data_IF_414799680985
#
_entry.id   IF_414799680985
#
_cell.length_a   1.000
_cell.length_b   1.000
_cell.length_c   1.000
_cell.angle_alpha   90.00
_cell.angle_beta   90.00
_cell.angle_gamma   90.00
#
_symmetry.space_group_name_H-M   'P 1'
#
loop_
_entity.id
_entity.type
_entity.pdbx_description
1 polymer ?
#
# COMPACT_ATOMS: atom_id res chain seq x y z
N UNK A 1 1.54 1.72 17.78
CA UNK A 1 1.68 3.16 17.50
C UNK A 1 0.75 4.00 18.78
N UNK A 2 2.02 4.79 18.91
CA UNK A 2 1.74 5.97 19.72
C UNK A 2 2.78 7.35 18.91
N UNK A 3 2.28 8.69 19.49
CA UNK A 3 2.91 9.80 18.64
C UNK A 3 4.60 9.18 19.56
N UNK A 4 4.79 9.08 20.87
CA UNK A 4 6.17 8.84 21.24
C UNK A 4 7.11 7.80 20.50
N UNK A 5 6.34 6.87 19.87
CA UNK A 5 6.81 5.81 19.09
C UNK A 5 7.43 6.72 17.48
N UNK A 6 6.26 7.31 16.89
CA UNK A 6 6.64 8.19 15.68
C UNK A 6 7.22 8.75 16.00
N UNK A 7 7.69 9.95 16.89
CA UNK A 7 8.96 10.70 17.29
C UNK A 7 10.27 10.05 17.77
N UNK A 8 9.94 8.54 18.07
CA UNK A 8 11.37 8.20 18.47
C UNK A 8 12.30 8.16 17.14
N UNK A 9 13.65 7.89 16.95
CA UNK A 9 14.87 8.04 16.07
C UNK A 9 14.74 6.37 15.98
N UNK A 10 14.45 5.14 16.76
CA UNK A 10 13.60 4.20 16.08
C UNK A 10 12.73 3.57 15.11
N UNK A 11 12.17 4.92 15.51
CA UNK A 11 10.46 3.73 14.48
C UNK A 11 10.64 4.06 12.54
N UNK A 12 11.44 4.87 12.19
CA UNK A 12 12.06 5.14 11.01
C UNK A 12 13.01 3.52 10.64
N UNK A 13 13.49 3.28 11.36
CA UNK A 13 14.63 2.39 11.20
C UNK A 13 13.81 1.34 11.47
N UNK A 14 13.01 0.61 12.22
CA UNK A 14 12.61 -0.68 12.53
C UNK A 14 11.28 -0.99 11.55
N UNK A 15 10.50 0.28 10.84
CA UNK A 15 9.57 0.01 10.07
C UNK A 15 10.07 -0.09 8.56
N UNK A 16 11.40 0.61 8.35
CA UNK A 16 12.30 0.33 6.90
C UNK A 16 12.78 -0.93 6.90
N UNK A 17 13.26 -1.58 8.53
CA UNK A 17 14.34 -2.61 8.08
C UNK A 17 13.01 -4.13 8.03
N UNK A 18 11.75 -3.71 8.37
CA UNK A 18 10.99 -4.50 8.58
C UNK A 18 9.92 -4.78 7.36
N UNK A 19 9.81 -3.92 6.47
CA UNK A 19 9.29 -4.07 5.12
C UNK A 19 10.07 -3.89 4.21
N UNK A 20 10.98 -3.22 4.13
CA UNK A 20 12.19 -3.13 2.74
C UNK A 20 13.50 -3.91 3.02
N UNK A 21 13.80 -4.50 4.37
CA UNK A 21 15.05 -5.21 4.23
C UNK A 21 14.21 -6.96 4.22
N UNK A 22 13.56 -7.30 5.42
CA UNK A 22 12.77 -8.52 5.86
C UNK A 22 11.38 -8.72 5.28
N UNK A 23 10.99 -7.98 4.54
CA UNK A 23 9.83 -7.81 3.21
C UNK A 23 8.55 -8.35 4.60
N UNK A 24 8.36 -8.65 5.69
CA UNK A 24 7.64 -8.94 6.65
C UNK A 24 6.26 -8.52 6.65
N UNK A 25 5.55 -9.08 6.41
CA UNK A 25 3.86 -8.45 6.80
C UNK A 25 3.91 -8.01 8.43
N UNK A 26 3.34 -6.68 8.87
CA UNK A 26 3.79 -6.83 10.22
C UNK A 26 1.80 -6.09 10.49
N UNK A 27 1.41 -5.95 11.81
CA UNK A 27 0.32 -5.48 11.76
C UNK A 27 0.36 -4.36 12.99
N UNK A 28 0.02 -3.11 12.04
CA UNK A 28 0.01 -1.69 13.25
C UNK A 28 -0.99 -2.19 14.33
N UNK A 29 -0.45 -1.84 15.44
CA UNK A 29 -1.58 -2.04 16.53
C UNK A 29 -1.32 -0.62 17.53
N UNK A 30 -2.57 0.05 17.25
CA UNK A 30 -2.17 2.12 17.98
C UNK A 30 -3.41 1.81 19.43
N UNK A 31 -2.28 1.98 20.50
CA UNK A 31 -2.75 2.11 21.43
C UNK A 31 -3.42 3.21 22.15
N UNK A 32 -3.42 4.42 21.46
CA UNK A 32 -4.20 5.68 21.39
C UNK A 32 -5.72 5.94 20.73
N UNK A 33 -6.73 6.25 21.01
CA UNK A 33 -7.91 6.06 20.47
C UNK A 33 -7.71 7.30 19.18
N UNK A 34 -7.23 8.44 19.36
CA UNK A 34 -7.10 9.37 18.70
C UNK A 34 -5.71 9.60 17.66
N UNK A 35 -4.94 8.84 18.17
CA UNK A 35 -3.69 8.74 17.91
C UNK A 35 -3.70 8.11 16.27
N UNK A 36 -3.27 9.42 15.50
CA UNK A 36 -3.29 8.95 13.64
C UNK A 36 -1.80 9.63 13.46
N UNK A 37 -1.13 7.75 12.93
CA UNK A 37 0.15 8.12 11.66
C UNK A 37 0.09 9.18 11.01
N UNK A 38 1.42 10.40 10.98
CA UNK A 38 1.26 11.06 10.04
C UNK A 38 2.62 11.27 8.88
N UNK A 39 2.85 11.97 8.13
CA UNK A 39 3.76 11.91 7.73
C UNK A 39 4.32 10.93 7.03
N UNK A 40 5.83 10.64 7.01
CA UNK A 40 6.51 9.38 6.48
C UNK A 40 5.73 8.30 7.08
N UNK A 41 5.76 8.14 8.25
CA UNK A 41 5.45 6.82 8.84
C UNK A 41 3.64 6.45 8.69
N UNK A 42 2.81 7.79 8.49
CA UNK A 42 1.05 7.01 8.03
C UNK A 42 1.37 6.55 7.03
N UNK A 43 2.50 6.96 5.84
CA UNK A 43 2.52 6.73 4.27
C UNK A 43 2.90 5.23 3.78
N UNK A 44 3.81 4.99 4.77
CA UNK A 44 4.29 3.65 5.12
C UNK A 44 3.55 2.54 5.61
N UNK A 45 2.52 3.02 6.41
CA UNK A 45 1.78 1.42 6.95
C UNK A 45 0.05 1.73 6.51
N UNK A 46 0.21 2.88 5.65
CA UNK A 46 -1.10 2.41 4.60
C UNK A 46 -1.19 1.33 3.82
N UNK A 47 -2.22 0.50 4.33
CA UNK A 47 -2.64 -0.50 3.32
C UNK A 47 -2.52 -1.68 4.49
N UNK A 48 -1.82 -2.01 5.40
CA UNK A 48 -1.74 -3.34 5.97
C UNK A 48 -2.87 -3.12 7.16
N UNK A 49 -3.91 -3.84 7.56
CA UNK A 49 -5.10 -4.32 8.73
C UNK A 49 -3.84 -3.98 9.78
N UNK A 50 -5.23 -3.41 10.40
CA UNK A 50 -4.27 -2.78 12.07
C UNK A 50 -5.16 -2.56 13.13
N UNK A 51 -4.96 -2.98 13.86
CA UNK A 51 -5.77 -3.38 15.49
C UNK A 51 -5.86 -1.77 16.04
N UNK A 52 -6.76 -0.86 17.01
CA UNK A 52 -6.93 -0.01 17.76
C UNK A 52 -7.61 -0.32 19.04
N UNK A 53 -6.80 -0.38 19.77
CA UNK A 53 -6.85 -0.41 21.16
C UNK A 53 -7.74 0.84 21.54
N UNK A 54 -8.90 0.80 22.36
CA UNK A 54 -9.07 2.00 23.12
C UNK A 54 -10.69 2.52 22.76
N UNK A 55 -11.06 1.62 21.20
CA UNK A 55 -12.15 1.99 20.68
C UNK A 55 -13.24 1.12 21.05
N UNK A 56 -13.15 -0.26 21.64
CA UNK A 56 -13.95 -1.32 22.22
C UNK A 56 -13.54 -1.69 23.25
N UNK A 57 -13.39 -2.97 24.15
CA UNK A 57 -13.23 -3.59 25.42
C UNK A 57 -11.89 -3.95 24.96
N UNK A 58 -11.36 -4.08 26.03
CA UNK A 58 -9.36 -4.60 25.74
C UNK A 58 -10.05 -6.20 25.23
N UNK A 59 -10.50 -7.07 26.01
CA UNK A 59 -11.15 -8.15 25.42
C UNK A 59 -11.46 -8.62 23.92
N UNK A 60 -12.47 -7.89 23.60
CA UNK A 60 -12.65 -8.14 21.72
C UNK A 60 -11.84 -7.64 21.45
N UNK A 61 -10.85 -6.34 21.32
CA UNK A 61 -10.07 -6.05 20.63
C UNK A 61 -8.34 -6.81 20.59
N UNK A 62 -8.34 -7.21 21.35
CA UNK A 62 -7.47 -8.15 21.62
C UNK A 62 -7.83 -9.99 20.51
N UNK A 63 -9.14 -10.13 20.80
CA UNK A 63 -9.79 -11.18 19.73
C UNK A 63 -9.73 -11.01 18.62
N UNK A 64 -10.07 -10.02 18.08
CA UNK A 64 -10.08 -9.18 17.06
C UNK A 64 -8.43 -9.49 16.19
N UNK A 65 -7.33 -8.93 17.22
CA UNK A 65 -5.83 -9.08 16.67
C UNK A 65 -5.55 -10.26 16.73
N UNK A 66 -6.07 -11.61 17.41
CA UNK A 66 -5.62 -12.84 17.57
C UNK A 66 -6.58 -13.34 15.92
N UNK A 67 -7.53 -12.96 15.59
CA UNK A 67 -8.05 -13.45 14.32
C UNK A 67 -7.38 -12.62 13.60
N UNK A 68 -6.58 -11.80 13.30
CA UNK A 68 -6.51 -11.11 12.21
C UNK A 68 -4.84 -12.56 12.06
N UNK A 69 -4.61 -12.25 13.32
CA UNK A 69 -2.72 -12.83 13.39
C UNK A 69 -2.84 -14.68 12.51
N UNK A 70 -4.26 -15.09 13.09
CA UNK A 70 -4.46 -16.51 12.08
C UNK A 70 -4.89 -16.53 10.93
N UNK A 71 -5.76 -15.33 10.57
CA UNK A 71 -5.90 -14.81 9.23
C UNK A 71 -4.60 -14.74 8.47
N UNK A 72 -3.38 -13.97 9.04
CA UNK A 72 -2.28 -14.07 8.25
C UNK A 72 -1.55 -15.33 8.06
N UNK A 73 -1.53 -15.70 9.23
CA UNK A 73 -1.06 -17.44 9.38
C UNK A 73 -1.68 -18.00 8.21
N UNK A 74 -2.72 -18.23 7.77
CA UNK A 74 -3.68 -18.98 6.77
C UNK A 74 -3.24 -18.46 5.63
N UNK A 75 -3.17 -17.66 5.28
CA UNK A 75 -2.89 -16.52 4.52
C UNK A 75 -1.18 -17.10 3.83
N UNK A 76 -0.10 -16.80 4.73
CA UNK A 76 0.91 -17.52 4.39
C UNK A 76 1.24 -18.78 3.66
N UNK A 77 0.26 -20.07 4.63
CA UNK A 77 0.65 -21.24 4.31
C UNK A 77 -0.23 -21.02 2.72
N UNK A 78 -1.27 -21.04 2.62
CA UNK A 78 -1.79 -20.97 1.34
C UNK A 78 -1.15 -20.42 -0.53
N UNK A 79 -0.22 -19.50 0.46
CA UNK A 79 1.07 -18.69 -0.58
C UNK A 79 2.01 -19.80 -0.37
N UNK A 80 2.73 -20.52 0.43
CA UNK A 80 3.95 -21.46 0.12
C UNK A 80 3.27 -22.55 -0.65
N UNK A 81 2.15 -23.32 -0.29
CA UNK A 81 1.86 -24.23 -1.31
C UNK A 81 1.35 -24.37 -2.80
N UNK A 82 1.17 -22.89 -2.83
CA UNK A 82 1.31 -22.67 -4.61
C UNK A 82 3.26 -23.02 -5.32
N UNK A 83 4.04 -23.36 -4.57
CA UNK A 83 5.16 -23.08 -5.25
C UNK A 83 6.09 -24.48 -4.79
N UNK A 84 4.99 -25.79 -4.39
CA UNK A 84 5.86 -26.95 -4.30
C UNK A 84 5.62 -28.46 -5.29
N UNK A 85 4.82 -27.95 -6.76
CA UNK A 85 5.35 -28.82 -7.32
C UNK A 85 5.68 -28.51 -9.21
N UNK A 86 7.01 -28.91 -8.57
CA UNK A 86 8.06 -28.87 -10.05
C UNK A 86 9.77 -28.74 -9.14
N UNK A 87 9.87 -29.92 -9.07
CA UNK A 87 11.03 -31.08 -8.95
C UNK A 87 10.89 -32.44 -8.38
N UNK A 88 10.98 -33.27 -9.56
CA UNK A 88 11.24 -34.49 -9.43
C UNK A 88 11.79 -35.02 -11.21
N UNK A 89 12.55 -35.17 -11.59
CA UNK A 89 13.30 -36.49 -12.44
C UNK A 89 14.68 -35.77 -13.19
N UNK A 90 15.88 -36.47 -13.47
CA UNK A 90 16.76 -37.23 -12.88
C UNK A 90 17.84 -36.94 -13.46
N UNK A 91 19.20 -36.76 -12.79
CA UNK A 91 20.61 -37.05 -13.02
C UNK A 91 21.07 -38.24 -14.23
N UNK A 92 21.93 -37.72 -15.25
CA UNK A 92 23.66 -38.53 -14.88
C UNK A 92 24.69 -37.30 -15.53
N UNK A 93 25.75 -38.37 -15.83
CA UNK A 93 26.54 -38.02 -15.05
C UNK A 93 28.11 -37.60 -15.31
N UNK A 94 28.98 -36.92 -14.22
CA UNK A 94 30.41 -36.83 -14.04
C UNK A 94 31.45 -37.19 -15.30
N UNK A 95 32.05 -35.90 -15.72
CA UNK A 95 33.69 -36.23 -15.72
C UNK A 95 34.65 -34.45 -16.26
N UNK A 96 35.59 -34.24 -14.91
CA UNK A 96 36.39 -33.30 -15.66
C UNK A 96 36.96 -32.22 -16.04
N UNK A 97 37.15 -30.98 -15.32
CA UNK A 97 38.32 -30.15 -15.45
C UNK A 97 39.39 -30.09 -17.06
N UNK A 98 40.23 -29.09 -16.97
CA UNK A 98 40.01 -27.33 -16.95
C UNK A 98 40.94 -26.30 -17.59
N UNK A 99 40.61 -25.24 -17.19
CA UNK A 99 41.52 -23.88 -17.89
C UNK A 99 41.32 -23.77 -19.27
N UNK A 100 41.02 -22.05 -19.42
CA UNK A 100 41.60 -21.12 -19.82
C UNK A 100 41.02 -19.54 -19.90
N UNK A 101 41.17 -18.24 -19.58
CA UNK A 101 40.69 -17.27 -19.51
C UNK A 101 40.61 -16.66 -21.46
N UNK A 102 39.52 -16.05 -21.79
CA UNK A 102 39.79 -14.53 -22.50
C UNK A 102 38.47 -13.63 -22.44
N UNK A 103 39.22 -12.50 -22.18
CA UNK A 103 37.98 -11.36 -22.01
C UNK A 103 37.37 -10.92 -23.45
N UNK A 104 36.12 -10.47 -23.12
CA UNK A 104 35.74 -9.06 -23.61
C UNK A 104 34.07 -9.18 -24.06
N UNK A 105 33.93 -7.50 -23.60
CA UNK A 105 32.57 -7.05 -23.80
C UNK A 105 32.22 -7.60 -24.92
N UNK A 106 30.51 -8.06 -24.58
CA UNK A 106 29.39 -7.25 -25.13
C UNK A 106 28.18 -6.71 -24.09
N UNK A 107 27.30 -5.78 -24.64
CA UNK A 107 26.22 -5.16 -24.45
C UNK A 107 24.59 -5.20 -24.43
N UNK A 108 23.81 -5.17 -24.46
CA UNK A 108 22.59 -5.45 -23.26
C UNK A 108 22.01 -6.12 -23.89
N UNK A 109 21.10 -7.29 -22.42
CA UNK A 109 20.08 -8.09 -22.80
C UNK A 109 18.96 -8.09 -22.03
N UNK A 110 17.77 -7.64 -22.40
CA UNK A 110 16.73 -7.56 -22.47
C UNK A 110 16.28 -9.17 -21.93
N UNK A 111 15.74 -9.45 -21.16
CA UNK A 111 15.35 -10.82 -20.87
C UNK A 111 13.93 -10.37 -19.62
N UNK A 112 12.49 -10.66 -19.73
CA UNK A 112 11.60 -10.70 -19.13
C UNK A 112 11.46 -11.78 -17.99
N UNK A 113 10.92 -11.29 -16.72
CA UNK A 113 9.75 -12.26 -16.29
C UNK A 113 9.56 -12.12 -14.84
N UNK A 114 8.48 -11.07 -14.31
CA UNK A 114 7.31 -11.69 -13.93
C UNK A 114 7.66 -12.58 -13.02
N UNK A 115 6.32 -12.75 -11.78
CA UNK A 115 5.27 -12.08 -10.83
C UNK A 115 5.71 -12.22 -9.44
N UNK A 116 4.94 -11.92 -8.83
CA UNK A 116 3.92 -12.26 -8.24
C UNK A 116 2.48 -11.03 -7.54
N UNK A 117 1.68 -10.98 -7.79
CA UNK A 117 0.51 -10.65 -7.26
C UNK A 117 0.34 -9.03 -7.31
N UNK A 118 0.71 -7.99 -8.16
CA UNK A 118 -1.22 -7.22 -8.51
C UNK A 118 -2.07 -6.97 -9.50
N UNK A 119 -3.07 -7.18 -9.22
CA UNK A 119 -4.09 -7.16 -10.53
C UNK A 119 -3.72 -5.58 -10.59
N UNK A 120 -3.05 -5.28 -11.56
CA UNK A 120 -3.22 -4.02 -11.83
C UNK A 120 -4.61 -4.11 -13.14
N UNK A 121 -4.77 -3.32 -12.87
CA UNK A 121 -5.78 -2.47 -14.38
C UNK A 121 -4.51 -2.02 -14.81
N UNK A 122 -4.19 -3.23 -16.23
CA UNK A 122 -3.26 -2.88 -17.20
C UNK A 122 -2.83 -1.91 -18.13
N UNK A 123 -3.90 -0.86 -17.44
CA UNK A 123 -3.95 0.17 -18.41
C UNK A 123 -3.65 1.07 -17.95
N UNK A 124 -2.57 2.41 -18.36
CA UNK A 124 -2.23 3.44 -17.72
C UNK A 124 -3.17 4.11 -17.00
N UNK A 125 -2.92 5.33 -16.49
CA UNK A 125 -4.63 5.81 -15.34
C UNK A 125 -4.96 6.87 -15.58
N UNK A 126 -4.29 7.12 -17.08
CA UNK A 126 -5.15 8.40 -18.00
C UNK A 126 -5.66 7.45 -18.63
N UNK A 127 -6.13 6.17 -19.09
CA UNK A 127 -6.92 5.45 -19.98
C UNK A 127 -8.19 5.19 -18.97
N UNK A 128 -8.28 4.82 -17.70
CA UNK A 128 -9.43 5.08 -16.37
C UNK A 128 -10.46 5.71 -17.33
N UNK A 129 -11.51 4.94 -17.16
CA UNK A 129 -12.53 5.16 -16.56
C UNK A 129 -13.19 5.21 -15.80
N UNK A 130 -14.68 5.90 -14.84
CA UNK A 130 -15.39 5.64 -14.19
C UNK A 130 -15.38 4.29 -13.44
N UNK A 131 -15.78 3.00 -14.08
CA UNK A 131 -15.85 2.14 -13.64
C UNK A 131 -14.50 1.81 -12.94
N UNK A 132 -13.27 2.33 -14.13
CA UNK A 132 -12.18 1.80 -12.96
C UNK A 132 -11.22 2.24 -12.22
N UNK A 133 -11.63 2.91 -11.96
CA UNK A 133 -12.03 4.33 -10.71
C UNK A 133 -12.60 3.53 -9.85
N UNK A 134 -14.08 3.67 -10.06
CA UNK A 134 -14.90 2.56 -8.56
C UNK A 134 -14.13 1.61 -8.31
N UNK A 135 -13.67 0.62 -9.01
CA UNK A 135 -12.65 -0.51 -8.65
C UNK A 135 -11.85 -0.05 -7.76
N UNK A 136 -10.98 0.74 -8.50
CA UNK A 136 -9.75 1.09 -7.57
C UNK A 136 -10.40 1.78 -6.13
N UNK A 137 -11.56 2.73 -6.10
CA UNK A 137 -11.36 2.92 -4.48
C UNK A 137 -11.48 1.52 -4.30
N UNK A 138 -12.21 0.21 -4.18
CA UNK A 138 -12.85 -0.96 -3.69
C UNK A 138 -11.38 -1.91 -3.25
N UNK A 139 -10.84 -1.79 -4.61
CA UNK A 139 -9.13 -2.18 -4.44
C UNK A 139 -8.70 -1.42 -2.76
N UNK A 140 -8.50 -0.62 -2.73
CA UNK A 140 -7.70 0.19 -1.99
C UNK A 140 -9.05 0.41 -0.73
N UNK A 141 -10.17 -0.08 -0.16
CA UNK A 141 -10.89 0.13 0.85
C UNK A 141 -10.78 1.39 1.28
N UNK A 142 -11.33 2.23 -0.12
CA UNK A 142 -11.88 3.47 0.27
C UNK A 142 -13.38 3.39 -0.10
N UNK A 143 -14.12 4.35 1.22
CA UNK A 143 -15.47 4.24 1.31
C UNK A 143 -16.56 5.10 0.05
N UNK A 144 -16.83 3.92 -0.85
CA UNK A 144 -17.36 4.51 -1.97
C UNK A 144 -18.71 5.53 -2.55
N UNK A 145 -18.99 6.02 -1.21
CA UNK A 145 -19.77 7.29 -1.20
C UNK A 145 -18.51 7.95 -1.19
N UNK A 146 -17.73 8.05 -1.27
CA UNK A 146 -16.27 9.32 -1.48
C UNK A 146 -16.41 9.13 -2.81
N UNK A 147 -16.43 8.29 -3.87
CA UNK A 147 -16.16 8.09 -5.24
C UNK A 147 -17.35 8.91 -5.49
N UNK A 148 -18.52 8.60 -5.29
CA UNK A 148 -20.09 9.42 -5.56
C UNK A 148 -19.60 11.03 -5.03
N UNK A 149 -19.11 11.16 -4.18
CA UNK A 149 -19.12 12.79 -3.90
C UNK A 149 -17.92 13.53 -4.44
N UNK A 150 -17.00 12.70 -5.20
CA UNK A 150 -15.80 13.42 -6.05
C UNK A 150 -16.84 13.40 -7.87
N UNK A 151 -16.93 12.61 -8.04
CA UNK A 151 -17.44 11.74 -9.38
C UNK A 151 -16.90 12.47 -10.32
N UNK A 152 -15.68 11.74 -10.20
CA UNK A 152 -14.40 11.44 -10.83
C UNK A 152 -15.10 10.70 -12.15
N UNK A 153 -14.83 11.33 -13.07
CA UNK A 153 -14.90 10.63 -15.00
C UNK A 153 -13.79 10.09 -14.94
N UNK A 154 -12.27 10.04 -15.08
CA UNK A 154 -11.83 9.77 -15.83
C UNK A 154 -10.09 10.10 -14.82
N UNK A 155 -9.14 9.23 -14.58
CA UNK A 155 -8.00 8.65 -14.22
C UNK A 155 -7.31 9.82 -14.13
N UNK A 156 -7.05 10.73 -15.33
CA UNK A 156 -6.51 12.38 -15.46
C UNK A 156 -7.21 13.31 -14.40
N UNK A 157 -8.43 13.10 -13.76
CA UNK A 157 -9.13 13.80 -12.51
C UNK A 157 -8.89 13.37 -11.43
N UNK A 158 -8.45 12.25 -11.21
CA UNK A 158 -7.89 11.42 -9.82
C UNK A 158 -6.61 12.11 -9.48
N UNK A 159 -5.52 11.94 -10.79
CA UNK A 159 -4.43 12.80 -10.69
C UNK A 159 -4.14 13.99 -10.51
N UNK A 160 -5.20 14.84 -11.07
CA UNK A 160 -4.93 16.18 -11.22
C UNK A 160 -5.61 16.53 -9.42
N UNK A 161 -6.30 15.73 -8.54
CA UNK A 161 -6.77 16.11 -7.41
C UNK A 161 -6.32 15.43 -6.64
N UNK A 162 -5.35 14.78 -6.62
CA UNK A 162 -4.45 14.16 -5.79
C UNK A 162 -2.97 15.51 -5.77
N UNK A 163 -2.85 15.97 -6.85
CA UNK A 163 -1.78 17.47 -6.97
C UNK A 163 -2.44 18.13 -6.46
N UNK A 164 -3.25 18.81 -6.15
CA UNK A 164 -4.06 19.66 -5.45
C UNK A 164 -3.98 19.53 -3.90
N UNK A 165 -3.92 18.03 -3.59
CA UNK A 165 -4.23 17.80 -1.77
C UNK A 165 -2.74 18.22 -1.26
N UNK A 166 -1.95 18.05 -2.13
CA UNK A 166 -0.54 18.39 -1.64
C UNK A 166 0.27 19.67 -1.37
N UNK A 167 -0.51 20.50 -0.34
CA UNK A 167 0.13 20.60 0.71
C UNK A 167 -0.96 20.10 2.01
N UNK A 168 -2.11 20.56 1.54
CA UNK A 168 -3.38 20.48 2.79
C UNK A 168 -4.08 19.90 2.80
N UNK A 169 -4.05 18.72 2.69
CA UNK A 169 -5.34 17.97 2.36
C UNK A 169 -6.49 18.07 4.02
N UNK A 170 -5.67 18.76 4.85
CA UNK A 170 -6.63 19.05 6.31
C UNK A 170 -7.91 20.11 5.59
N UNK A 171 -7.46 20.82 4.94
CA UNK A 171 -8.68 21.80 4.44
C UNK A 171 -9.72 21.62 3.50
N UNK A 172 -9.05 20.16 2.56
CA UNK A 172 -9.89 19.82 1.71
C UNK A 172 -10.98 18.44 2.93
N UNK A 173 -10.23 18.25 3.83
CA UNK A 173 -10.69 16.96 4.60
C UNK A 173 -12.18 17.96 5.38
N UNK A 174 -11.85 19.04 5.60
CA UNK A 174 -12.93 19.97 6.37
C UNK A 174 -14.28 20.12 5.39
N UNK A 175 -13.89 20.74 4.23
CA UNK A 175 -14.77 20.96 3.22
C UNK A 175 -15.76 19.05 2.79
N UNK A 176 -14.98 18.32 2.48
CA UNK A 176 -15.61 16.96 2.07
C UNK A 176 -16.57 16.18 3.23
N UNK A 177 -15.68 16.45 4.24
CA UNK A 177 -16.67 16.14 5.60
C UNK A 177 -17.92 16.84 5.76
N UNK A 178 -18.01 17.93 5.76
CA UNK A 178 -19.39 18.81 5.65
C UNK A 178 -20.28 18.45 4.66
N UNK A 179 -19.96 18.25 3.13
CA UNK A 179 -20.42 17.36 2.25
C UNK A 179 -21.29 16.16 2.62
N UNK A 180 -20.22 15.43 2.59
CA UNK A 180 -20.38 13.85 3.01
C UNK A 180 -21.43 13.50 4.57
N UNK A 181 -21.71 14.24 5.45
CA UNK A 181 -22.04 14.71 6.24
C UNK A 181 -23.97 14.59 5.71
N UNK A 182 -23.60 15.97 4.92
CA UNK A 182 -24.97 16.58 4.47
C UNK A 182 -25.90 15.43 3.80
N UNK A 183 -24.76 15.08 2.80
CA UNK A 183 -25.39 14.08 1.67
C UNK A 183 -25.66 12.45 2.19
N UNK A 184 -25.04 11.91 3.21
CA UNK A 184 -25.14 10.58 3.81
C UNK A 184 -25.84 10.52 5.02
N UNK A 185 -26.28 11.49 5.76
CA UNK A 185 -25.73 11.33 7.25
C UNK A 185 -25.14 10.98 8.02
N UNK A 186 -24.14 10.67 8.11
CA UNK A 186 -22.85 9.90 8.38
C UNK A 186 -21.78 10.67 8.59
N UNK A 187 -21.11 10.93 9.89
CA UNK A 187 -19.61 11.46 10.06
C UNK A 187 -18.43 10.57 8.88
N UNK A 188 -17.88 11.42 8.14
CA UNK A 188 -16.30 11.02 7.35
C UNK A 188 -15.82 11.26 8.55
N UNK A 189 -14.61 9.99 8.79
CA UNK A 189 -13.61 10.17 9.76
C UNK A 189 -12.80 10.50 9.30
N UNK A 190 -11.86 11.34 9.68
CA UNK A 190 -10.05 11.95 9.52
C UNK A 190 -9.36 10.41 8.78
N UNK A 191 -9.41 9.48 9.56
CA UNK A 191 -8.37 8.03 9.07
C UNK A 191 -9.09 7.55 7.61
N UNK A 192 -10.88 7.56 7.63
CA UNK A 192 -11.15 7.43 6.11
C UNK A 192 -10.42 8.08 5.03
N UNK A 193 -10.98 9.26 5.16
CA UNK A 193 -10.50 10.12 4.20
C UNK A 193 -8.78 10.10 4.30
N UNK A 194 -7.60 9.99 5.21
CA UNK A 194 -5.93 9.77 5.14
C UNK A 194 -5.74 8.23 4.17
N UNK A 195 -6.84 7.21 4.25
CA UNK A 195 -6.59 6.27 3.47
C UNK A 195 -6.84 6.43 2.08
N UNK A 196 -7.64 7.30 1.68
CA UNK A 196 -8.19 7.69 0.43
C UNK A 196 -6.36 8.92 -0.08
N UNK A 197 -6.29 9.94 0.61
CA UNK A 197 -4.88 10.62 0.22
C UNK A 197 -3.55 9.78 0.19
N UNK A 198 -3.54 8.91 1.47
CA UNK A 198 -2.42 7.43 0.54
C UNK A 198 -2.58 6.68 -0.26
N UNK A 199 -3.84 6.48 -1.07
CA UNK A 199 -3.70 6.11 -1.85
C UNK A 199 -3.63 6.37 -3.29
N UNK A 200 -4.19 7.73 -3.37
CA UNK A 200 -4.14 8.61 -4.26
C UNK A 200 -2.36 9.23 -4.78
N UNK A 201 -1.62 9.35 -3.41
CA UNK A 201 -0.36 9.19 -3.42
C UNK A 201 0.18 8.14 -4.46
N UNK A 202 0.03 7.08 -3.89
CA UNK A 202 0.73 5.63 -4.39
C UNK A 202 0.39 6.11 -5.95
N UNK A 203 -0.69 6.21 -6.68
CA UNK A 203 -0.96 6.12 -8.01
C UNK A 203 -0.13 7.53 -8.44
N UNK A 204 0.72 8.50 -8.15
CA UNK A 204 1.64 9.32 -8.59
C UNK A 204 2.48 8.91 -8.50
N UNK A 205 3.65 8.97 -10.18
CA UNK A 205 4.76 7.71 -10.56
C UNK A 205 5.70 8.69 -9.27
N UNK A 206 6.48 8.33 -8.85
CA UNK A 206 7.86 8.37 -8.25
C UNK A 206 8.80 9.55 -8.97
N UNK A 207 8.36 10.62 -9.66
CA UNK A 207 9.16 11.07 -10.75
C UNK A 207 9.33 12.55 -10.37
N UNK A 208 9.26 13.44 -9.17
CA UNK A 208 9.54 14.88 -9.10
C UNK A 208 11.28 15.01 -9.64
N UNK A 209 11.34 14.69 -11.13
CA UNK A 209 11.91 15.37 -11.36
C UNK A 209 11.71 16.67 -12.10
N UNK A 210 11.56 17.73 -11.31
CA UNK A 210 10.92 18.90 -11.35
C UNK A 210 11.91 19.33 -12.10
N UNK A 211 11.42 19.70 -13.47
CA UNK A 211 11.88 20.56 -14.59
C UNK A 211 12.35 21.76 -14.17
N UNK A 212 13.38 22.04 -14.25
CA UNK A 212 14.69 23.24 -13.98
C UNK A 212 14.21 23.87 -15.27
N UNK A 213 13.39 24.79 -15.88
CA UNK A 213 12.33 25.68 -16.65
C UNK A 213 13.54 26.45 -16.51
N UNK A 214 14.17 27.11 -17.35
CA UNK A 214 15.56 28.27 -17.50
C UNK A 214 14.69 29.53 -17.55
#
# INVERSE_FOLDING_TARGET
MSKDYQDSQSCRQEVMYTKDSQKKRFIPVYIKKDFVATGWLGVRIVGPQYIRFGKHSFDDTAKELIKLIIEDEIQQESNKNKQTDQSSKPSPPIDKKPVDNTDNQVKPTENNHANSAQTPLKKPIEQWKRKDIIQWFDDNHIHQELADLYDFQCGTDLLLYGQCLRPDWQIEYQAISERYELKYKKKLYRDQFVILVGAINRLQPSNSKLCNIS
#
